data_IF_761378007212
#
_entry.id   IF_761378007212
#
_cell.length_a   1.000
_cell.length_b   1.000
_cell.length_c   1.000
_cell.angle_alpha   90.00
_cell.angle_beta   90.00
_cell.angle_gamma   90.00
#
_symmetry.space_group_name_H-M   'P 1'
#
loop_
_entity.id
_entity.type
_entity.pdbx_description
1 polymer ?
#
# COMPACT_ATOMS: atom_id res chain seq x y z
N UNK A 1 9.34 13.38 5.36
CA UNK A 1 8.22 12.12 5.25
C UNK A 1 7.00 12.00 6.35
N UNK A 2 5.72 11.88 5.75
CA UNK A 2 4.54 12.06 6.88
C UNK A 2 3.64 10.57 6.72
N UNK A 3 3.16 10.33 7.62
CA UNK A 3 3.31 9.51 7.98
C UNK A 3 1.42 9.54 8.61
N UNK A 4 0.59 8.47 8.53
CA UNK A 4 -0.87 8.55 9.34
C UNK A 4 -0.70 8.32 10.46
N UNK A 5 -1.58 7.96 11.61
CA UNK A 5 -1.69 8.50 13.40
C UNK A 5 -1.08 6.93 13.42
N UNK A 6 -1.96 6.08 12.69
CA UNK A 6 -1.45 4.83 12.87
C UNK A 6 -0.60 4.00 12.52
N UNK A 7 0.30 4.49 11.58
CA UNK A 7 1.52 3.53 11.20
C UNK A 7 2.84 4.70 11.98
N UNK A 8 2.49 5.86 12.40
CA UNK A 8 3.33 6.69 13.59
C UNK A 8 3.27 6.01 14.94
N UNK A 9 1.79 5.38 15.24
CA UNK A 9 1.71 4.98 16.75
C UNK A 9 2.66 3.23 16.77
N UNK A 10 2.96 2.67 15.31
CA UNK A 10 2.84 1.36 14.86
C UNK A 10 4.30 1.30 15.08
N UNK A 11 5.23 2.32 14.87
CA UNK A 11 6.48 2.21 14.70
C UNK A 11 7.49 2.84 15.68
N UNK A 12 6.79 3.79 17.16
CA UNK A 12 7.04 4.25 17.77
C UNK A 12 6.73 3.16 19.13
N UNK A 13 5.89 1.91 18.61
CA UNK A 13 5.93 1.02 19.83
C UNK A 13 6.97 -0.01 19.21
N UNK A 14 7.30 -0.22 18.18
CA UNK A 14 8.39 -0.49 17.23
C UNK A 14 9.81 -0.22 18.25
N UNK A 15 9.66 0.76 17.85
CA UNK A 15 11.10 2.05 18.16
C UNK A 15 11.36 1.52 20.03
N UNK A 16 9.83 1.62 20.95
CA UNK A 16 10.16 1.30 22.27
C UNK A 16 10.20 -0.09 22.65
N UNK A 17 10.41 -1.37 21.45
CA UNK A 17 9.96 -2.58 21.95
C UNK A 17 11.79 -3.28 22.29
N UNK A 18 12.87 -2.30 21.65
CA UNK A 18 14.26 -2.53 22.40
C UNK A 18 14.85 -1.67 21.93
N UNK A 19 15.92 -1.43 21.70
CA UNK A 19 17.09 -0.48 21.91
C UNK A 19 17.59 -0.66 20.06
N UNK A 20 17.95 0.53 19.61
CA UNK A 20 18.28 0.91 18.30
C UNK A 20 19.30 1.62 18.22
N UNK A 21 20.57 1.45 17.20
CA UNK A 21 21.89 1.62 16.94
C UNK A 21 21.42 2.82 15.68
N UNK A 22 22.09 4.02 15.83
CA UNK A 22 21.72 5.52 15.14
C UNK A 22 21.54 5.04 13.28
N UNK A 23 22.26 4.04 12.78
CA UNK A 23 21.95 3.71 11.32
C UNK A 23 21.68 2.18 11.52
N UNK A 24 21.08 1.65 12.21
CA UNK A 24 20.31 0.34 12.27
C UNK A 24 19.03 0.50 11.39
N UNK A 25 18.71 -0.79 10.22
CA UNK A 25 17.64 -0.68 10.22
C UNK A 25 16.26 -1.16 10.87
N UNK A 26 15.75 -0.16 10.50
CA UNK A 26 14.23 0.05 11.27
C UNK A 26 13.50 -1.46 11.35
N UNK A 27 13.34 -2.08 10.12
CA UNK A 27 12.83 -3.32 10.23
C UNK A 27 13.66 -4.57 10.51
N UNK A 28 14.27 -5.26 11.31
CA UNK A 28 14.84 -6.35 11.25
C UNK A 28 13.86 -7.81 11.88
N UNK A 29 14.63 -8.71 11.23
CA UNK A 29 14.08 -9.95 11.49
C UNK A 29 15.05 -11.05 12.31
N UNK A 30 14.58 -12.12 13.02
CA UNK A 30 15.32 -12.99 14.26
C UNK A 30 16.56 -13.04 12.85
N UNK A 31 17.15 -13.07 11.92
CA UNK A 31 18.11 -13.50 10.97
C UNK A 31 18.86 -12.57 10.22
N UNK A 32 18.56 -11.67 10.41
CA UNK A 32 19.17 -10.46 9.28
C UNK A 32 17.78 -9.59 8.86
N UNK A 33 17.93 -8.14 8.35
CA UNK A 33 16.88 -7.28 7.50
C UNK A 33 15.75 -8.31 6.74
N UNK A 34 14.64 -7.43 7.47
CA UNK A 34 13.11 -8.21 6.41
C UNK A 34 13.47 -8.12 5.42
N UNK A 35 13.17 -9.03 4.21
CA UNK A 35 13.63 -9.23 2.70
C UNK A 35 11.87 -8.91 2.39
N UNK A 36 11.47 -8.55 0.89
CA UNK A 36 10.07 -8.94 0.73
C UNK A 36 9.73 -10.43 0.63
N UNK A 37 10.20 -11.15 0.11
CA UNK A 37 10.03 -12.48 0.17
C UNK A 37 8.95 -13.02 1.41
N UNK A 38 9.92 -12.57 2.48
CA UNK A 38 9.64 -13.03 4.17
C UNK A 38 8.44 -11.73 4.23
N UNK A 39 8.08 -10.41 3.78
CA UNK A 39 6.64 -9.49 4.26
C UNK A 39 5.51 -10.44 2.87
N UNK A 40 5.78 -10.81 1.78
CA UNK A 40 4.92 -11.36 1.21
C UNK A 40 4.24 -12.96 1.81
N UNK A 41 5.30 -13.86 2.69
CA UNK A 41 5.14 -15.00 3.02
C UNK A 41 4.08 -14.22 4.57
N UNK A 42 4.48 -13.14 5.11
CA UNK A 42 3.84 -12.88 6.18
C UNK A 42 2.41 -12.14 5.81
N UNK A 43 1.83 -11.74 4.95
CA UNK A 43 0.89 -10.75 4.05
C UNK A 43 -0.19 -12.50 3.64
N UNK A 44 0.70 -13.19 2.79
CA UNK A 44 -0.30 -14.44 2.65
C UNK A 44 -1.03 -15.20 3.60
N UNK A 45 0.04 -15.14 4.90
CA UNK A 45 -0.45 -16.01 6.31
C UNK A 45 -1.71 -15.58 7.11
N UNK A 46 -1.42 -14.23 6.82
CA UNK A 46 -2.62 -13.03 7.39
C UNK A 46 -3.93 -13.35 6.90
N UNK A 47 -3.77 -13.48 5.07
CA UNK A 47 -4.96 -13.47 4.24
C UNK A 47 -5.33 -14.76 4.73
N UNK A 48 -4.53 -16.16 4.97
CA UNK A 48 -5.17 -17.28 4.88
C UNK A 48 -5.92 -17.24 6.57
N UNK A 49 -5.83 -16.57 7.69
CA UNK A 49 -6.04 -17.01 8.65
C UNK A 49 -7.35 -16.43 8.72
N UNK A 50 -7.92 -15.60 7.84
CA UNK A 50 -9.10 -15.00 8.16
C UNK A 50 -9.51 -15.51 7.07
N UNK A 51 -9.02 -16.49 6.31
CA UNK A 51 -10.23 -17.79 5.29
C UNK A 51 -10.41 -16.85 3.67
N UNK A 52 -9.53 -15.30 3.78
CA UNK A 52 -9.49 -14.79 2.20
C UNK A 52 -8.89 -15.83 0.98
N UNK A 53 -9.37 -16.08 0.18
CA UNK A 53 -9.20 -16.38 -0.92
C UNK A 53 -8.22 -15.68 -1.76
N UNK A 54 -7.18 -15.88 -2.46
CA UNK A 54 -6.32 -15.25 -3.44
C UNK A 54 -5.32 -15.01 -3.58
N UNK A 55 -4.14 -14.42 -4.09
CA UNK A 55 -2.60 -14.24 -3.61
C UNK A 55 -2.49 -12.88 -3.69
N UNK A 56 -1.53 -12.58 -2.11
CA UNK A 56 -1.50 -11.38 -1.44
C UNK A 56 -0.28 -11.15 -1.03
N UNK A 57 0.48 -10.19 -1.07
CA UNK A 57 2.05 -9.70 -0.69
C UNK A 57 1.91 -7.60 -1.16
N UNK A 58 2.60 -7.54 -1.41
CA UNK A 58 3.52 -5.96 -0.81
C UNK A 58 2.77 -5.27 -1.79
N UNK A 59 2.81 -5.75 -3.33
CA UNK A 59 1.84 -5.26 -4.28
C UNK A 59 0.56 -5.15 -3.75
N UNK A 60 -0.17 -5.90 -3.14
CA UNK A 60 -1.61 -5.52 -3.20
C UNK A 60 -2.00 -4.58 -2.25
N UNK A 61 -1.31 -4.91 -1.04
CA UNK A 61 -1.20 -3.90 0.12
C UNK A 61 -1.13 -2.39 -0.45
N UNK A 62 0.13 -1.95 -1.53
CA UNK A 62 0.15 -1.00 -2.50
C UNK A 62 -1.47 -0.30 -2.95
N UNK A 63 -1.89 -1.45 -3.65
CA UNK A 63 -2.84 -1.65 -4.67
C UNK A 63 -4.05 -1.07 -3.73
N UNK A 64 -4.24 -1.54 -2.42
CA UNK A 64 -5.55 -1.40 -1.70
C UNK A 64 -5.28 0.22 -1.23
N UNK A 65 -4.06 0.50 -0.60
CA UNK A 65 -4.06 1.80 -0.01
C UNK A 65 -4.53 2.74 -1.45
N UNK A 66 -3.76 2.60 -2.47
CA UNK A 66 -3.85 3.49 -3.60
C UNK A 66 -5.49 3.55 -3.75
N UNK A 67 -6.13 2.02 -4.17
CA UNK A 67 -7.88 1.98 -3.89
C UNK A 67 -8.26 3.09 -3.36
N UNK A 68 -8.16 3.11 -2.29
CA UNK A 68 -8.90 3.81 -0.52
C UNK A 68 -8.38 5.17 -0.92
N UNK A 69 -7.63 5.50 -1.18
CA UNK A 69 -7.17 7.08 -1.26
C UNK A 69 -7.74 7.75 -2.69
N UNK A 70 -7.92 6.75 -3.78
CA UNK A 70 -8.60 7.43 -4.34
C UNK A 70 -10.65 7.48 -4.58
N UNK A 71 -11.17 5.99 -4.30
CA UNK A 71 -12.18 5.73 -4.24
C UNK A 71 -13.01 6.25 -3.07
N UNK A 72 -11.93 5.92 -1.72
CA UNK A 72 -12.92 6.29 -0.40
C UNK A 72 -12.43 8.00 0.12
N UNK A 73 -11.71 8.45 -0.62
CA UNK A 73 -10.69 9.71 -0.20
C UNK A 73 -10.93 10.69 -1.16
N UNK A 74 -11.23 10.11 -2.14
CA UNK A 74 -11.50 11.23 -3.17
C UNK A 74 -10.32 11.70 -3.73
N UNK A 75 -8.98 11.34 -3.74
CA UNK A 75 -7.64 11.85 -4.41
C UNK A 75 -7.46 11.80 -5.77
N UNK A 76 -7.10 13.15 -6.27
CA UNK A 76 -6.83 12.83 -8.01
C UNK A 76 -6.02 11.96 -8.11
N UNK A 77 -6.16 11.60 -9.54
CA UNK A 77 -4.84 10.60 -9.87
C UNK A 77 -3.47 11.15 -10.23
N UNK A 78 -3.47 12.52 -10.35
CA UNK A 78 -2.11 13.01 -10.47
C UNK A 78 -1.29 13.34 -8.83
N UNK A 79 -2.03 13.54 -8.10
CA UNK A 79 -1.55 13.57 -6.50
C UNK A 79 -1.17 11.60 -6.46
N UNK A 80 -1.65 10.79 -6.59
CA UNK A 80 -1.59 9.48 -6.47
C UNK A 80 -0.20 8.87 -7.09
N UNK A 81 0.39 9.68 -8.74
CA UNK A 81 0.80 9.28 -9.50
C UNK A 81 2.36 9.58 -8.44
N UNK A 82 2.34 10.87 -7.96
CA UNK A 82 3.21 11.68 -7.16
C UNK A 82 3.36 10.77 -6.51
N UNK A 83 3.13 10.00 -5.66
CA UNK A 83 2.95 9.43 -3.83
C UNK A 83 3.14 7.70 -4.40
N UNK A 84 3.03 7.44 -5.68
CA UNK A 84 3.42 6.01 -6.39
C UNK A 84 4.79 5.90 -6.75
N UNK A 85 5.34 7.28 -7.08
CA UNK A 85 6.63 7.64 -8.12
C UNK A 85 6.12 6.51 -9.27
N UNK A 86 5.29 6.91 -10.06
CA UNK A 86 4.65 6.61 -11.58
C UNK A 86 4.97 7.81 -12.47
N UNK A 87 5.96 7.31 -13.28
CA UNK A 87 5.94 8.44 -14.25
C UNK A 87 4.67 8.58 -15.58
N UNK A 88 3.59 7.68 -15.29
CA UNK A 88 2.63 8.20 -16.59
C UNK A 88 1.21 7.75 -15.34
N UNK A 89 -0.09 8.45 -16.20
CA UNK A 89 -0.91 8.06 -15.73
C UNK A 89 -1.91 6.24 -15.83
N UNK A 90 -0.90 5.86 -17.15
CA UNK A 90 -1.25 4.37 -17.23
C UNK A 90 -0.93 3.43 -16.32
N UNK A 91 -0.08 3.95 -15.89
CA UNK A 91 0.72 3.13 -14.81
C UNK A 91 0.15 3.25 -13.50
N UNK A 92 -0.70 4.53 -12.97
CA UNK A 92 -1.03 4.78 -11.76
C UNK A 92 -2.79 4.11 -11.93
N UNK A 93 -3.36 3.93 -13.02
CA UNK A 93 -5.03 3.50 -13.32
C UNK A 93 -4.68 2.19 -13.20
N UNK A 94 -3.81 1.35 -13.99
CA UNK A 94 -3.65 0.19 -13.87
C UNK A 94 -3.47 -0.89 -12.27
N UNK A 95 -2.62 0.27 -11.47
CA UNK A 95 -2.56 0.20 -10.43
C UNK A 95 -3.46 -0.13 -9.30
N UNK A 96 -4.34 0.97 -9.74
CA UNK A 96 -5.87 1.41 -9.07
C UNK A 96 -7.20 0.20 -9.51
N UNK A 97 -7.11 -0.43 -10.57
CA UNK A 97 -7.83 -1.16 -11.30
C UNK A 97 -8.86 -0.34 -11.50
N UNK A 98 -8.41 0.97 -12.14
CA UNK A 98 -9.16 1.42 -12.98
C UNK A 98 -9.69 1.59 -14.18
N UNK A 99 -10.15 0.57 -14.57
CA UNK A 99 -10.08 0.16 -16.47
C UNK A 99 -11.35 0.91 -16.74
N UNK A 100 -11.64 0.98 -18.16
CA UNK A 100 -12.00 1.78 -19.25
C UNK A 100 -13.62 2.03 -18.92
N UNK A 101 -14.31 1.50 -18.52
CA UNK A 101 -15.62 1.18 -17.75
C UNK A 101 -16.11 2.64 -16.90
N UNK A 102 -15.47 3.29 -16.33
CA UNK A 102 -15.25 4.12 -15.56
C UNK A 102 -15.73 5.13 -16.35
N UNK A 103 -14.39 5.11 -17.88
CA UNK A 103 -14.32 6.15 -18.63
C UNK A 103 -15.54 6.13 -19.38
N UNK A 104 -16.13 5.41 -20.17
CA UNK A 104 -17.26 4.97 -20.41
C UNK A 104 -19.00 5.21 -19.37
N UNK A 105 -18.96 5.77 -18.05
CA UNK A 105 -19.98 5.79 -17.32
C UNK A 105 -20.04 7.73 -17.21
N UNK A 106 -18.46 8.31 -17.61
CA UNK A 106 -18.61 9.74 -17.93
C UNK A 106 -19.66 10.29 -19.00
N UNK A 107 -19.55 9.30 -20.13
CA UNK A 107 -20.19 9.89 -21.43
C UNK A 107 -21.57 9.62 -21.19
N UNK A 108 -22.35 8.78 -19.96
CA UNK A 108 -23.74 8.82 -19.51
C UNK A 108 -23.97 9.44 -18.77
N UNK A 109 -23.89 10.67 -17.76
CA UNK A 109 -24.02 11.77 -17.67
C UNK A 109 -24.58 12.87 -18.08
N UNK A 110 -26.02 12.87 -17.41
CA UNK A 110 -26.73 14.26 -18.43
C UNK A 110 -26.37 15.62 -17.89
N UNK A 111 -26.08 16.43 -18.72
CA UNK A 111 -25.91 18.06 -17.54
C UNK A 111 -26.88 19.12 -17.37
#
# INVERSE_FOLDING_TARGET
MVLNQAATDAIQQLLASRGYAPDELLFQGQRGPITVPYVNRLVKQWCKNVVLKGNYGSHTLRKTWGYWQCKGNNALVPVLMEAFGHATQMQALDYLGIEEKEIHKLYFYEI
#
